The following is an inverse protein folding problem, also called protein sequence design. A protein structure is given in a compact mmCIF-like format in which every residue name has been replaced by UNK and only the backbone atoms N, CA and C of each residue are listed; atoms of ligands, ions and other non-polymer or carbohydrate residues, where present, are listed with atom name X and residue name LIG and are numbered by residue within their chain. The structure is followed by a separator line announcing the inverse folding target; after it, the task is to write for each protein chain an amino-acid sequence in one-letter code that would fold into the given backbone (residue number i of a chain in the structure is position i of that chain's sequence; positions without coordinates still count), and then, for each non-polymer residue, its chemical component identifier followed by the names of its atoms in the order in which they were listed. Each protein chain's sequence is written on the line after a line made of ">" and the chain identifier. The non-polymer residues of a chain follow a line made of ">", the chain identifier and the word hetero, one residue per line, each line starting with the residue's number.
data_IF_289848971186
#
_entry.id   IF_289848971186
#
_cell.length_a   1.000
_cell.length_b   1.000
_cell.length_c   1.000
_cell.angle_alpha   90.00
_cell.angle_beta   90.00
_cell.angle_gamma   90.00
#
_symmetry.space_group_name_H-M   'P 1'
#
loop_
_entity.id
_entity.type
_entity.pdbx_description
1 polymer ?
#
# COMPACT_ATOMS: atom_id res chain seq x y z
N UNK A 1 -21.51 -22.53 12.54
CA UNK A 1 -20.17 -21.71 12.48
C UNK A 1 -18.88 -22.94 11.74
N UNK A 2 -18.88 -21.69 10.16
CA UNK A 2 -18.13 -23.02 9.98
C UNK A 2 -17.13 -22.61 10.25
N UNK A 3 -16.29 -24.41 9.86
CA UNK A 3 -14.62 -24.41 10.38
C UNK A 3 -13.80 -24.83 9.48
N UNK A 4 -12.33 -24.17 9.13
CA UNK A 4 -11.83 -24.46 7.69
C UNK A 4 -10.58 -24.76 8.66
N UNK A 5 -9.85 -25.97 7.89
CA UNK A 5 -8.09 -26.14 8.30
C UNK A 5 -7.66 -25.69 7.03
N UNK A 6 -6.73 -24.83 7.51
CA UNK A 6 -5.23 -24.29 6.44
C UNK A 6 -4.53 -25.37 6.24
N UNK A 7 -4.22 -26.07 5.10
CA UNK A 7 -2.75 -26.94 4.92
C UNK A 7 -2.09 -26.56 3.52
N UNK A 8 -0.74 -27.22 3.68
CA UNK A 8 -0.10 -26.77 2.77
C UNK A 8 0.62 -25.30 2.69
N UNK A 9 0.86 -24.50 3.76
CA UNK A 9 1.38 -23.37 3.78
C UNK A 9 3.00 -23.99 4.00
N UNK A 10 3.47 -23.25 3.47
CA UNK A 10 5.56 -23.21 3.24
C UNK A 10 5.87 -22.69 4.57
N UNK A 11 6.71 -23.32 5.00
CA UNK A 11 7.54 -22.72 6.12
C UNK A 11 7.65 -21.28 6.43
N UNK A 12 8.10 -20.17 5.65
CA UNK A 12 7.84 -19.10 5.02
C UNK A 12 6.88 -18.03 5.73
N UNK A 13 5.65 -18.48 5.56
CA UNK A 13 4.24 -18.28 5.61
C UNK A 13 3.91 -18.60 6.95
N UNK A 14 4.57 -19.64 7.90
CA UNK A 14 4.18 -20.07 9.32
C UNK A 14 4.89 -18.92 9.68
N UNK A 15 5.80 -18.74 9.65
CA UNK A 15 6.80 -17.86 10.08
C UNK A 15 6.28 -16.36 10.04
N UNK A 16 5.80 -16.29 8.88
CA UNK A 16 5.23 -14.72 8.70
C UNK A 16 4.33 -14.77 9.90
N UNK A 17 3.53 -15.62 9.87
CA UNK A 17 2.39 -15.56 10.48
C UNK A 17 2.60 -15.12 12.06
N UNK A 18 3.85 -16.31 12.50
CA UNK A 18 4.34 -16.29 13.54
C UNK A 18 4.23 -14.85 14.33
N UNK A 19 5.57 -14.16 12.76
CA UNK A 19 5.89 -12.38 13.75
C UNK A 19 4.69 -11.96 14.00
N UNK A 20 3.44 -12.04 13.18
CA UNK A 20 2.44 -11.01 12.66
C UNK A 20 1.61 -11.26 14.23
N UNK A 21 1.68 -12.44 14.67
CA UNK A 21 0.54 -12.74 15.73
C UNK A 21 1.68 -12.33 17.61
N UNK A 22 2.61 -12.40 17.39
CA UNK A 22 3.76 -11.84 18.37
C UNK A 22 3.85 -10.29 18.21
N UNK A 23 3.87 -9.66 16.93
CA UNK A 23 4.24 -8.13 17.47
C UNK A 23 2.96 -7.62 17.67
N UNK A 24 1.82 -8.10 17.32
CA UNK A 24 0.43 -7.29 17.54
C UNK A 24 -0.51 -8.17 19.00
N UNK A 25 0.40 -8.94 19.83
CA UNK A 25 0.05 -9.86 21.01
C UNK A 25 -1.53 -10.62 20.34
N UNK A 26 -1.85 -10.86 18.70
CA UNK A 26 -2.85 -11.75 18.14
C UNK A 26 -2.33 -13.20 18.46
N UNK A 27 -3.75 -14.08 18.83
CA UNK A 27 -3.60 -15.61 18.38
C UNK A 27 -3.37 -15.37 16.73
N UNK A 28 -2.94 -16.40 16.63
CA UNK A 28 -2.63 -16.89 14.85
C UNK A 28 -3.94 -17.14 14.45
N UNK A 29 -5.09 -17.59 14.80
CA UNK A 29 -6.50 -17.87 14.38
C UNK A 29 -6.90 -16.31 14.16
N UNK A 30 -6.58 -15.15 15.24
CA UNK A 30 -7.35 -13.76 14.39
C UNK A 30 -6.41 -13.66 13.05
N UNK A 31 -5.14 -13.43 13.53
CA UNK A 31 -3.93 -13.14 11.80
C UNK A 31 -4.57 -13.88 11.02
N UNK A 32 -5.06 -15.33 10.81
CA UNK A 32 -5.14 -15.81 9.60
C UNK A 32 -6.85 -15.04 9.35
N UNK A 33 -7.77 -14.98 10.10
CA UNK A 33 -8.56 -14.78 10.10
C UNK A 33 -9.06 -13.01 9.06
N UNK A 34 -8.04 -12.22 9.81
CA UNK A 34 -7.96 -11.10 9.19
C UNK A 34 -7.14 -10.95 7.94
N UNK A 35 -6.04 -11.79 7.40
CA UNK A 35 -5.37 -11.85 6.57
C UNK A 35 -7.17 -12.78 5.25
N UNK A 36 -7.64 -13.24 5.84
CA UNK A 36 -8.72 -13.98 5.20
C UNK A 36 -9.79 -12.97 4.33
N UNK A 37 -10.35 -12.03 5.75
CA UNK A 37 -10.87 -10.63 5.47
C UNK A 37 -10.39 -9.95 4.63
N UNK A 38 -9.45 -9.77 4.57
CA UNK A 38 -8.63 -8.73 3.60
C UNK A 38 -8.25 -9.15 2.51
N UNK A 39 -7.87 -10.30 2.30
CA UNK A 39 -7.69 -10.62 0.94
C UNK A 39 -8.90 -11.04 0.07
N UNK A 40 -10.16 -11.53 0.72
CA UNK A 40 -11.66 -11.32 -0.18
C UNK A 40 -12.44 -9.83 -0.06
N UNK A 41 -11.26 -9.15 0.75
CA UNK A 41 -12.18 -7.72 0.44
C UNK A 41 -13.28 -7.20 1.26
N UNK A 42 -13.15 -8.09 2.52
CA UNK A 42 -14.63 -7.91 3.52
C UNK A 42 -14.02 -7.59 4.75
N UNK A 43 -12.72 -7.01 4.95
CA UNK A 43 -12.02 -6.37 6.01
C UNK A 43 -11.91 -4.51 5.82
N UNK A 44 -11.95 -3.97 6.90
CA UNK A 44 -11.46 -2.40 7.30
C UNK A 44 -9.94 -2.51 6.12
N UNK A 45 -10.41 -1.43 5.12
CA UNK A 45 -9.18 -1.55 4.32
C UNK A 45 -7.78 -0.88 4.70
N UNK A 46 -7.28 -0.41 6.48
CA UNK A 46 -6.49 -0.14 6.91
C UNK A 46 -5.30 -1.14 7.12
N UNK A 47 -5.67 -2.22 7.35
CA UNK A 47 -4.80 -2.93 8.35
C UNK A 47 -3.49 -3.93 7.96
N UNK A 48 -3.46 -3.59 6.43
CA UNK A 48 -2.29 -3.94 5.87
C UNK A 48 -1.72 -2.46 5.05
N UNK A 49 -2.40 -1.90 4.74
CA UNK A 49 -1.99 -0.87 4.01
C UNK A 49 -0.75 0.17 4.38
N UNK A 50 -0.96 0.14 5.87
CA UNK A 50 0.09 1.29 6.77
C UNK A 50 1.63 0.45 6.75
N UNK A 51 1.58 -1.10 6.53
CA UNK A 51 2.85 -1.50 6.22
C UNK A 51 3.17 -1.89 5.15
N UNK A 52 2.36 -1.70 3.79
CA UNK A 52 2.58 -1.57 2.49
C UNK A 52 3.06 -0.39 2.20
N UNK A 53 3.38 0.66 3.00
CA UNK A 53 4.49 1.63 2.11
C UNK A 53 5.49 1.61 3.28
N UNK A 54 6.35 0.36 2.88
CA UNK A 54 7.51 0.19 3.34
C UNK A 54 8.57 1.80 2.80
N UNK A 55 9.02 2.62 3.57
CA UNK A 55 9.99 3.77 3.29
C UNK A 55 11.04 3.17 1.81
N UNK A 56 11.31 1.89 2.77
CA UNK A 56 12.65 1.34 1.66
C UNK A 56 12.20 0.26 0.75
N UNK A 57 11.00 0.65 0.01
CA UNK A 57 10.26 0.46 -1.70
C UNK A 57 10.28 1.61 -2.22
N UNK A 58 10.01 3.10 -1.73
CA UNK A 58 10.18 4.19 -2.19
C UNK A 58 11.74 4.45 -1.97
N UNK A 59 12.82 4.11 -1.34
CA UNK A 59 13.92 3.56 -1.88
C UNK A 59 14.85 2.88 -2.58
N UNK A 60 13.92 1.81 -2.83
CA UNK A 60 14.31 0.98 -3.98
C UNK A 60 13.94 1.44 -5.33
N UNK A 61 12.29 2.28 -5.36
CA UNK A 61 12.69 2.82 -6.59
C UNK A 61 13.28 4.02 -7.02
N UNK A 62 14.05 4.78 -5.99
CA UNK A 62 14.78 5.70 -6.13
C UNK A 62 16.05 6.31 -6.41
N UNK A 63 16.60 4.22 -6.65
CA UNK A 63 17.48 3.19 -7.69
C UNK A 63 17.59 3.69 -8.38
N UNK A 64 16.93 3.19 -9.16
CA UNK A 64 16.69 3.34 -10.93
C UNK A 64 16.07 5.28 -11.32
N UNK A 65 15.67 6.08 -10.56
CA UNK A 65 15.97 7.01 -11.42
C UNK A 65 17.44 7.98 -11.36
N UNK A 66 17.41 8.64 -12.44
CA UNK A 66 18.14 9.69 -12.86
C UNK A 66 17.92 10.74 -11.57
N UNK A 67 19.62 11.57 -11.40
CA UNK A 67 18.98 12.95 -10.61
C UNK A 67 18.13 13.93 -11.18
N UNK A 68 17.84 13.97 -12.59
CA UNK A 68 17.01 14.34 -12.87
C UNK A 68 15.31 14.33 -12.66
N UNK A 69 14.98 13.36 -12.53
CA UNK A 69 13.98 13.04 -12.47
C UNK A 69 13.39 12.87 -11.41
N UNK A 70 14.41 12.12 -10.46
CA UNK A 70 14.02 12.47 -9.21
C UNK A 70 14.18 14.49 -8.63
N UNK A 71 14.67 15.11 -9.36
CA UNK A 71 14.28 16.63 -8.94
C UNK A 71 12.76 17.19 -9.48
N UNK A 72 12.63 16.01 -10.96
CA UNK A 72 11.66 16.85 -11.32
C UNK A 72 10.07 16.36 -10.33
N UNK A 73 10.61 14.75 -9.76
CA UNK A 73 9.10 14.40 -8.67
C UNK A 73 9.32 14.76 -7.45
N UNK A 74 10.25 15.29 -6.94
CA UNK A 74 10.68 16.03 -5.69
C UNK A 74 9.70 17.67 -5.91
N UNK A 75 9.93 18.20 -6.98
CA UNK A 75 9.05 19.56 -7.58
C UNK A 75 7.47 19.10 -7.48
N UNK A 76 7.11 18.04 -8.29
CA UNK A 76 5.73 17.51 -8.32
C UNK A 76 5.22 17.49 -7.14
N UNK A 77 6.19 16.89 -6.02
CA UNK A 77 5.66 16.59 -4.72
C UNK A 77 5.39 18.02 -3.82
N UNK A 78 6.30 18.81 -4.04
CA UNK A 78 6.04 20.40 -3.52
C UNK A 78 4.57 21.11 -3.61
N UNK A 79 4.94 20.95 -5.03
CA UNK A 79 3.72 21.61 -5.94
C UNK A 79 2.25 20.72 -5.18
N UNK A 80 2.40 19.62 -5.00
CA UNK A 80 0.95 18.82 -4.47
C UNK A 80 0.64 19.16 -3.07
N UNK A 81 1.82 19.17 -2.43
CA UNK A 81 2.27 19.83 -1.00
C UNK A 81 1.40 21.35 -0.50
N UNK A 82 1.30 21.86 -1.32
CA UNK A 82 1.26 23.85 -1.82
C UNK A 82 -0.57 23.63 -2.29
N UNK A 83 -0.95 22.64 -2.96
CA UNK A 83 -2.18 22.79 -3.86
C UNK A 83 -3.25 22.44 -2.71
N UNK A 84 -4.61 23.66 -2.77
CA UNK A 84 -5.46 23.72 -1.66
C UNK A 84 -6.37 22.27 -2.54
N UNK A 85 -7.27 21.97 -1.64
CA UNK A 85 -8.57 20.57 -1.70
C UNK A 85 -8.87 20.84 -2.83
N UNK A 86 -9.57 22.33 -3.18
CA UNK A 86 -10.53 22.39 -4.54
C UNK A 86 -9.63 22.09 -5.49
N UNK A 87 -8.72 22.29 -5.55
CA UNK A 87 -7.55 22.25 -6.73
C UNK A 87 -7.55 20.97 -6.97
N UNK A 88 -7.37 20.05 -6.67
CA UNK A 88 -7.06 18.61 -6.72
C UNK A 88 -9.15 17.70 -7.35
N UNK A 89 -9.47 18.32 -6.05
CA UNK A 89 -11.07 18.00 -6.92
C UNK A 89 -11.58 18.43 -8.76
N UNK A 90 -11.27 19.18 -8.71
CA UNK A 90 -11.36 19.47 -10.06
C UNK A 90 -10.93 18.20 -11.24
N UNK A 91 -11.36 17.80 -12.07
CA UNK A 91 -11.36 16.30 -13.13
C UNK A 91 -10.19 17.43 -14.01
N UNK A 92 -8.58 17.12 -14.31
CA UNK A 92 -7.66 18.14 -15.76
C UNK A 92 -9.12 17.65 -16.56
N UNK A 93 -10.02 18.64 -17.00
CA UNK A 93 -10.45 18.56 -18.21
C UNK A 93 -9.39 18.33 -19.57
N UNK A 94 -9.58 17.47 -20.11
CA UNK A 94 -8.49 17.32 -21.70
C UNK A 94 -8.61 18.84 -22.59
N UNK A 95 -7.70 19.14 -21.98
CA UNK A 95 -7.21 20.38 -23.50
C UNK A 95 -6.73 19.44 -24.77
N UNK A 96 -8.37 19.24 -24.95
CA UNK A 96 -8.24 18.99 -26.80
C UNK A 96 -7.93 19.95 -27.64
N UNK A 97 -7.09 20.11 -28.29
CA UNK A 97 -6.88 20.35 -29.46
C UNK A 97 -6.80 21.92 -29.84
N UNK A 98 -6.14 22.17 -31.27
CA UNK A 98 -6.10 23.07 -32.39
C UNK A 98 -4.90 24.61 -31.73
N UNK A 99 -3.96 24.33 -32.70
CA UNK A 99 -4.01 25.10 -33.82
C UNK A 99 -3.01 26.72 -33.72
N UNK A 100 -1.96 27.00 -34.35
CA UNK A 100 -0.81 27.69 -34.73
C UNK A 100 -0.46 28.60 -34.08
#
# INVERSE_FOLDING_TARGET
>A
MPDIVVRHIDDQMAERIKTLARERRWSINEVILHALRHGLGLGPSDAFGELLLDPGDIAHLHGTWDASEQAAFQEALSALAQASPDRLAKPAGKATDESL
#
